data_IF_976862302722
#
_entry.id   IF_976862302722
#
_cell.length_a   1.000
_cell.length_b   1.000
_cell.length_c   1.000
_cell.angle_alpha   90.00
_cell.angle_beta   90.00
_cell.angle_gamma   90.00
#
_symmetry.space_group_name_H-M   'P 1'
#
loop_
_entity.id
_entity.type
_entity.pdbx_description
1 polymer ?
#
# COMPACT_ATOMS: atom_id res chain seq x y z
N UNK A 1 -9.76 2.06 -14.91
CA UNK A 1 -10.32 2.16 -14.00
C UNK A 1 -9.38 1.68 -12.97
N UNK A 2 -9.46 2.42 -11.79
CA UNK A 2 -8.77 1.54 -10.27
C UNK A 2 -9.96 1.07 -9.38
N UNK A 3 -9.39 -0.49 -8.76
CA UNK A 3 -10.09 -1.21 -8.15
C UNK A 3 -10.08 -0.53 -6.76
N UNK A 4 -10.81 -0.02 -5.81
CA UNK A 4 -10.64 0.04 -4.59
C UNK A 4 -10.99 -0.76 -3.59
N UNK A 5 -10.53 -2.05 -3.12
CA UNK A 5 -10.68 -2.95 -1.96
C UNK A 5 -10.68 -2.13 -0.90
N UNK A 6 -11.65 -1.88 0.03
CA UNK A 6 -12.71 -0.93 1.07
C UNK A 6 -12.43 -2.04 2.35
N UNK A 7 -11.26 -1.58 3.12
CA UNK A 7 -11.50 -2.65 4.76
C UNK A 7 -12.31 -1.70 5.62
N UNK A 8 -13.01 -0.96 5.52
CA UNK A 8 -14.03 -0.66 6.09
C UNK A 8 -13.26 0.62 7.35
N UNK A 9 -12.51 1.70 6.63
CA UNK A 9 -11.61 2.51 6.98
C UNK A 9 -12.50 3.83 6.81
N UNK A 10 -12.23 5.06 7.75
CA UNK A 10 -12.99 5.87 7.05
C UNK A 10 -12.01 7.08 6.48
N UNK A 11 -10.69 6.48 6.14
CA UNK A 11 -9.58 7.05 5.14
C UNK A 11 -9.78 6.46 3.78
N UNK A 12 -10.55 5.49 3.74
CA UNK A 12 -10.30 4.94 2.28
C UNK A 12 -11.42 5.79 1.44
N UNK A 13 -12.10 6.73 1.83
CA UNK A 13 -12.74 7.92 1.06
C UNK A 13 -11.99 9.37 0.69
N UNK A 14 -11.03 9.42 1.88
CA UNK A 14 -9.66 10.17 0.93
C UNK A 14 -8.89 10.15 -0.23
N UNK A 15 -8.56 8.46 0.10
CA UNK A 15 -8.01 8.25 -0.79
C UNK A 15 -8.63 7.97 -2.23
N UNK A 16 -9.84 7.73 -2.23
CA UNK A 16 -11.19 7.58 -3.32
C UNK A 16 -10.83 9.34 -4.00
N UNK A 17 -11.31 10.11 -2.98
CA UNK A 17 -11.09 11.54 -3.55
C UNK A 17 -9.25 11.61 -3.99
N UNK A 18 -8.20 11.74 -3.58
CA UNK A 18 -7.77 11.95 -4.23
C UNK A 18 -7.15 11.35 -5.66
N UNK A 19 -7.67 10.13 -5.63
CA UNK A 19 -7.29 9.28 -7.54
C UNK A 19 -8.67 10.29 -8.18
N UNK A 20 -9.73 10.59 -7.59
CA UNK A 20 -10.60 11.19 -8.36
C UNK A 20 -10.07 12.44 -8.83
N UNK A 21 -9.78 13.18 -7.70
CA UNK A 21 -9.04 14.92 -8.73
C UNK A 21 -7.80 14.74 -8.95
N UNK A 22 -7.36 13.51 -9.61
CA UNK A 22 -6.29 13.21 -10.67
C UNK A 22 -7.02 12.41 -11.66
N UNK A 23 -8.34 12.42 -11.67
CA UNK A 23 -9.23 11.90 -12.77
C UNK A 23 -9.11 10.46 -13.31
N UNK A 24 -8.90 9.58 -12.37
CA UNK A 24 -8.84 8.42 -12.13
C UNK A 24 -10.32 8.24 -12.70
N UNK A 25 -10.77 7.27 -13.10
CA UNK A 25 -12.24 5.96 -12.93
C UNK A 25 -11.89 5.52 -11.93
N UNK A 26 -12.71 5.18 -10.74
CA UNK A 26 -12.47 4.67 -9.61
C UNK A 26 -14.19 3.56 -9.34
N UNK A 27 -13.83 2.06 -8.65
CA UNK A 27 -14.73 1.72 -8.27
C UNK A 27 -14.38 0.89 -6.96
N UNK A 28 -15.46 0.87 -6.03
CA UNK A 28 -14.85 1.12 -4.84
C UNK A 28 -16.06 -0.38 -4.31
N UNK A 29 -15.53 -1.11 -3.44
CA UNK A 29 -16.27 -2.78 -2.77
C UNK A 29 -15.42 -2.60 -1.68
N UNK A 30 -15.96 -3.00 -0.82
CA UNK A 30 -16.15 -3.83 0.81
C UNK A 30 -15.15 -5.07 0.24
N UNK A 31 -13.89 -5.43 1.41
CA UNK A 31 -13.20 -6.45 1.40
C UNK A 31 -14.47 -7.86 1.67
N UNK A 32 -15.59 -8.41 1.80
CA UNK A 32 -16.57 -9.11 1.93
C UNK A 32 -17.87 -8.83 1.24
N UNK A 33 -18.33 -7.63 0.68
CA UNK A 33 -18.90 -7.93 -0.31
C UNK A 33 -18.97 -8.00 -2.08
N UNK A 34 -18.10 -8.41 -2.03
CA UNK A 34 -17.50 -9.08 -3.58
C UNK A 34 -16.51 -10.23 -3.78
N UNK A 35 -16.59 -10.97 -4.70
CA UNK A 35 -15.59 -12.05 -5.15
C UNK A 35 -14.16 -11.76 -6.00
N UNK A 36 -13.44 -12.28 -6.62
CA UNK A 36 -12.37 -12.85 -6.61
C UNK A 36 -12.65 -12.30 -8.41
N UNK A 37 -13.67 -13.52 -8.64
CA UNK A 37 -14.54 -13.84 -9.83
C UNK A 37 -15.09 -12.78 -10.53
N UNK A 38 -15.77 -12.06 -9.84
CA UNK A 38 -16.59 -10.40 -9.57
C UNK A 38 -15.37 -9.03 -10.13
N UNK A 39 -14.17 -9.34 -9.30
CA UNK A 39 -13.26 -8.20 -9.39
C UNK A 39 -12.35 -8.45 -11.07
N UNK A 40 -12.29 -9.83 -11.36
CA UNK A 40 -11.72 -10.18 -12.72
C UNK A 40 -12.91 -9.94 -13.57
N UNK A 41 -14.20 -9.78 -13.86
CA UNK A 41 -15.05 -9.56 -14.35
C UNK A 41 -14.85 -8.06 -14.86
N UNK A 42 -14.33 -7.19 -13.43
CA UNK A 42 -14.49 -5.80 -13.85
C UNK A 42 -13.25 -5.42 -14.43
N UNK A 43 -12.68 -6.15 -15.09
CA UNK A 43 -11.24 -5.94 -15.84
C UNK A 43 -10.56 -4.62 -14.93
N UNK A 44 -10.47 -4.52 -13.84
CA UNK A 44 -9.55 -3.39 -13.58
C UNK A 44 -8.04 -2.95 -14.24
N UNK A 45 -7.62 -1.98 -14.12
CA UNK A 45 -5.81 -1.61 -14.81
C UNK A 45 -5.01 -1.95 -13.82
N UNK A 46 -5.68 -1.32 -12.36
CA UNK A 46 -4.62 -1.77 -11.19
C UNK A 46 -5.90 -1.46 -9.74
N UNK A 47 -5.09 -2.50 -8.87
CA UNK A 47 -5.86 -2.70 -7.54
C UNK A 47 -4.64 -1.40 -6.61
N UNK A 48 -6.03 -0.76 -5.71
CA UNK A 48 -5.66 -0.30 -4.07
C UNK A 48 -6.39 -1.00 -2.91
N UNK A 49 -5.39 -1.61 -2.19
CA UNK A 49 -5.95 -1.76 -1.09
C UNK A 49 -6.03 -1.15 0.33
N UNK A 50 -7.03 -0.22 0.92
CA UNK A 50 -7.30 1.06 1.89
C UNK A 50 -6.22 0.54 3.03
N UNK A 51 -6.49 1.06 4.12
CA UNK A 51 -6.24 0.81 5.60
C UNK A 51 -7.42 0.21 5.92
N UNK A 52 -7.37 0.04 7.23
CA UNK A 52 -8.83 -0.57 7.92
C UNK A 52 -8.11 -1.03 9.29
N UNK A 53 -8.98 -1.79 10.06
CA UNK A 53 -8.80 -2.02 11.73
C UNK A 53 -7.90 -3.42 11.49
N UNK A 54 -8.04 -3.89 12.96
CA UNK A 54 -7.24 -5.17 13.03
C UNK A 54 -6.19 -5.67 12.48
N UNK A 55 -6.10 -6.97 11.73
CA UNK A 55 -4.57 -7.58 11.68
C UNK A 55 -5.41 -8.30 9.83
N UNK A 56 -4.16 -8.37 9.13
CA UNK A 56 -4.09 -8.85 7.73
C UNK A 56 -4.78 -9.99 8.00
N UNK A 57 -5.36 -10.94 9.03
CA UNK A 57 -5.86 -12.19 9.06
C UNK A 57 -7.93 -11.96 8.56
N UNK A 58 -8.17 -10.62 9.53
CA UNK A 58 -9.42 -10.14 9.43
C UNK A 58 -9.36 -9.08 8.54
N UNK A 59 -8.81 -9.22 7.46
CA UNK A 59 -8.65 -8.19 6.36
C UNK A 59 -9.59 -9.03 5.40
N UNK A 60 -10.58 -9.72 5.30
CA UNK A 60 -11.65 -10.09 4.04
C UNK A 60 -10.30 -10.88 2.98
N UNK A 61 -11.09 -10.36 1.92
CA UNK A 61 -10.46 -10.82 0.55
C UNK A 61 -9.16 -9.75 0.66
N UNK A 62 -8.28 -9.35 0.94
CA UNK A 62 -6.65 -8.23 0.60
C UNK A 62 -5.92 -9.62 0.50
N UNK A 63 -5.76 -10.57 1.38
CA UNK A 63 -4.92 -10.95 1.34
C UNK A 63 -5.23 -11.96 -0.13
N UNK A 64 -6.18 -12.75 -0.33
CA UNK A 64 -6.66 -13.40 -2.05
C UNK A 64 -6.58 -12.53 -2.82
N UNK A 65 -7.16 -11.35 -2.84
CA UNK A 65 -6.95 -10.19 -3.71
C UNK A 65 -5.33 -10.16 -4.16
N UNK A 66 -4.09 -10.31 -3.29
CA UNK A 66 -3.25 -9.68 -3.31
C UNK A 66 -2.13 -10.90 -4.46
N UNK A 67 -2.55 -12.41 -3.38
CA UNK A 67 -1.94 -13.45 -4.25
C UNK A 67 -2.43 -13.49 -5.77
N UNK A 68 -4.07 -13.92 -5.88
CA UNK A 68 -4.44 -13.51 -7.24
C UNK A 68 -4.24 -12.66 -8.49
N UNK A 69 -4.09 -11.89 -8.29
CA UNK A 69 -3.80 -10.80 -8.65
C UNK A 69 -1.99 -10.17 -9.15
N UNK A 70 -0.99 -10.98 -7.98
CA UNK A 70 0.42 -10.52 -8.25
C UNK A 70 0.54 -11.42 -9.42
N UNK A 71 1.63 -9.95 -10.21
CA UNK A 71 2.28 -9.83 -11.25
C UNK A 71 0.98 -9.79 -13.13
N UNK A 72 -0.11 -10.21 -12.42
CA UNK A 72 -1.32 -9.53 -13.70
C UNK A 72 -1.86 -8.33 -13.44
N UNK A 73 -1.58 -7.30 -12.58
CA UNK A 73 -1.66 -6.02 -12.62
C UNK A 73 -1.29 -5.28 -11.10
N UNK A 74 -0.48 -4.07 -11.85
CA UNK A 74 -0.48 -2.55 -10.27
C UNK A 74 -1.06 -3.13 -9.44
N UNK A 75 -0.57 -3.46 -7.87
CA UNK A 75 -1.34 -3.36 -6.68
C UNK A 75 -0.59 -2.33 -5.76
N UNK A 76 -1.02 -1.15 -5.27
CA UNK A 76 -0.96 -1.07 -3.87
C UNK A 76 -1.66 -1.29 -2.83
N UNK A 77 -0.68 -1.02 -1.39
CA UNK A 77 -1.75 -1.62 -0.31
C UNK A 77 -1.16 -0.65 0.68
N UNK A 78 -2.21 0.50 1.56
CA UNK A 78 -1.93 1.57 2.51
C UNK A 78 -2.32 0.80 3.89
N UNK A 79 -1.19 0.93 4.40
CA UNK A 79 -1.50 0.88 6.07
C UNK A 79 -1.36 -0.66 6.11
N UNK A 80 -3.54 -1.03 6.96
CA UNK A 80 -3.65 -2.47 6.68
C UNK A 80 -3.54 -3.21 5.41
N UNK A 81 -3.83 -2.78 4.34
CA UNK A 81 -3.09 -2.90 2.37
C UNK A 81 -1.36 -3.29 2.93
N UNK A 82 -0.68 -2.45 3.07
CA UNK A 82 0.53 -2.79 3.03
C UNK A 82 0.93 -3.76 3.95
N UNK A 83 0.79 -4.18 5.17
CA UNK A 83 0.76 -5.62 6.43
C UNK A 83 0.13 -6.42 5.45
N UNK A 84 -0.94 -6.32 4.52
CA UNK A 84 -1.89 -7.68 4.01
C UNK A 84 -0.22 -7.97 3.31
N UNK A 85 0.02 -7.40 2.48
CA UNK A 85 1.38 -7.59 1.28
C UNK A 85 2.66 -7.98 1.93
N UNK A 86 2.93 -7.72 3.03
CA UNK A 86 4.16 -8.40 3.89
C UNK A 86 3.42 -9.82 4.10
N UNK A 87 2.25 -10.35 4.93
CA UNK A 87 1.61 -11.33 5.05
C UNK A 87 1.47 -12.19 4.20
N UNK A 88 1.14 -11.54 3.12
CA UNK A 88 0.64 -12.47 1.97
C UNK A 88 1.63 -13.12 1.40
N UNK A 89 3.10 -12.45 1.45
CA UNK A 89 4.40 -13.38 0.87
C UNK A 89 5.14 -14.03 1.72
N UNK A 90 4.33 -14.17 3.50
CA UNK A 90 5.24 -15.03 4.54
C UNK A 90 5.96 -14.09 5.62
N UNK A 91 5.41 -13.19 5.06
CA UNK A 91 6.06 -12.14 6.57
C UNK A 91 5.27 -11.86 7.71
N UNK A 92 5.62 -11.54 8.74
CA UNK A 92 5.09 -11.25 10.20
C UNK A 92 4.64 -9.69 10.52
N UNK A 93 3.59 -10.20 10.51
CA UNK A 93 2.60 -8.49 11.04
C UNK A 93 2.66 -8.84 12.95
N UNK A 94 3.35 -7.78 13.87
CA UNK A 94 3.89 -7.71 14.91
C UNK A 94 3.20 -6.31 15.51
N UNK A 95 2.58 -6.39 17.18
CA UNK A 95 2.53 -5.17 17.43
C UNK A 95 3.78 -4.59 17.68
N UNK A 96 3.89 -3.11 16.66
CA UNK A 96 4.89 -2.03 17.43
C UNK A 96 4.80 -1.75 18.80
N UNK A 97 6.09 -1.49 19.05
CA UNK A 97 6.79 -1.07 20.21
C UNK A 97 6.26 0.49 20.50
N UNK A 98 5.75 0.78 19.50
CA UNK A 98 5.39 2.55 20.09
C UNK A 98 3.87 2.33 19.16
N UNK A 99 2.90 2.66 20.26
CA UNK A 99 1.47 2.88 19.34
C UNK A 99 1.58 4.73 18.50
N UNK A 100 1.16 4.49 17.86
CA UNK A 100 1.11 5.92 16.41
C UNK A 100 -0.42 6.23 16.17
N UNK A 101 -0.93 6.81 16.98
CA UNK A 101 -1.87 7.67 16.39
C UNK A 101 -2.06 9.07 16.30
N UNK A 102 -1.95 9.07 14.76
CA UNK A 102 -2.05 10.50 14.52
C UNK A 102 -1.15 11.48 14.39
N UNK A 103 0.05 10.74 14.68
CA UNK A 103 1.71 11.42 14.94
C UNK A 103 2.14 11.36 13.06
N UNK A 104 3.19 12.34 13.14
CA UNK A 104 3.92 12.65 11.80
C UNK A 104 5.30 11.65 12.40
N UNK A 105 5.68 11.56 11.31
CA UNK A 105 7.56 11.01 11.33
C UNK A 105 7.66 11.49 9.80
N UNK A 106 9.55 11.82 9.92
CA UNK A 106 10.10 11.96 9.00
C UNK A 106 10.10 10.15 8.35
N UNK A 107 10.35 10.01 7.41
CA UNK A 107 11.06 8.64 6.72
C UNK A 107 11.91 9.13 5.40
N UNK A 108 12.58 8.11 5.25
CA UNK A 108 13.83 8.17 4.35
C UNK A 108 13.27 7.06 3.65
N UNK A 109 13.37 6.96 1.97
CA UNK A 109 12.92 6.17 0.72
C UNK A 109 13.74 6.18 -0.34
N UNK A 110 13.78 5.27 -1.05
CA UNK A 110 14.70 4.84 -1.82
C UNK A 110 14.70 5.47 -3.65
N UNK A 111 13.55 6.76 -3.30
CA UNK A 111 13.71 8.02 -4.56
C UNK A 111 12.82 7.06 -5.93
N UNK A 112 12.26 5.77 -5.39
CA UNK A 112 11.73 5.10 -7.04
C UNK A 112 10.11 5.03 -6.86
N UNK A 113 9.69 4.52 -7.96
CA UNK A 113 8.30 4.11 -7.98
C UNK A 113 7.03 5.13 -6.84
N UNK A 114 6.83 4.80 -6.12
CA UNK A 114 5.55 5.20 -5.74
C UNK A 114 6.44 6.67 -5.02
N UNK A 115 7.91 7.04 -4.66
CA UNK A 115 8.61 8.00 -4.26
C UNK A 115 9.60 8.74 -5.35
N UNK A 116 8.90 8.41 -6.78
CA UNK A 116 9.78 8.99 -7.17
C UNK A 116 9.08 10.80 -7.16
N UNK A 117 10.05 11.13 -7.34
CA UNK A 117 9.67 12.94 -7.56
C UNK A 117 9.80 13.15 -5.85
N UNK A 118 9.66 12.86 -5.05
CA UNK A 118 8.94 13.02 -3.95
C UNK A 118 10.57 13.45 -3.10
N UNK A 119 10.97 14.44 -1.87
CA UNK A 119 11.97 14.81 -0.82
C UNK A 119 12.30 13.30 -0.34
N UNK A 120 13.51 13.22 -0.07
CA UNK A 120 14.05 12.66 1.20
C UNK A 120 14.63 12.92 2.33
N UNK A 121 14.33 13.01 3.64
CA UNK A 121 13.51 12.67 4.38
C UNK A 121 12.35 13.37 3.67
N UNK A 122 10.98 12.73 4.22
CA UNK A 122 9.55 13.91 4.65
C UNK A 122 8.65 13.27 5.67
N UNK A 123 7.86 13.76 5.98
CA UNK A 123 6.97 13.92 6.53
C UNK A 123 5.69 13.03 6.65
N UNK A 124 5.31 11.89 6.92
CA UNK A 124 4.33 11.51 6.77
C UNK A 124 3.51 10.70 8.13
N UNK A 125 2.14 11.00 8.09
CA UNK A 125 1.26 11.10 9.12
C UNK A 125 1.13 9.23 9.18
N UNK A 126 0.94 9.09 10.62
CA UNK A 126 1.09 7.07 10.81
C UNK A 126 -0.18 7.01 11.94
N UNK A 127 -1.10 6.07 11.79
CA UNK A 127 -2.02 5.26 12.60
C UNK A 127 -2.17 4.12 12.95
N UNK A 128 -0.97 3.42 13.23
CA UNK A 128 -0.73 2.54 13.96
C UNK A 128 -0.26 1.31 14.50
N UNK A 129 -0.79 0.53 14.88
CA UNK A 129 -0.05 -0.14 16.01
C UNK A 129 0.77 -1.52 15.87
N UNK A 130 0.58 -1.33 14.30
CA UNK A 130 0.97 -3.37 13.95
C UNK A 130 2.13 -2.68 12.77
N UNK A 131 3.01 -3.48 12.81
CA UNK A 131 4.36 -3.38 12.04
C UNK A 131 4.34 -4.48 10.90
N UNK A 132 4.72 -4.52 10.05
CA UNK A 132 5.51 -5.71 9.25
C UNK A 132 7.09 -5.42 10.08
N UNK A 133 7.35 -7.17 10.70
CA UNK A 133 8.69 -7.53 11.22
C UNK A 133 10.07 -7.80 10.60
N UNK A 134 10.73 -6.60 10.20
CA UNK A 134 11.99 -6.70 9.49
C UNK A 134 12.40 -8.32 9.59
N UNK A 135 12.94 -9.07 10.47
CA UNK A 135 13.65 -9.92 11.22
C UNK A 135 13.23 -11.10 10.31
N UNK A 136 11.80 -11.19 9.68
CA UNK A 136 10.80 -11.78 9.12
C UNK A 136 10.06 -11.36 7.26
N UNK A 137 11.23 -10.44 7.24
CA UNK A 137 10.48 -9.99 6.00
C UNK A 137 11.17 -10.99 4.71
N UNK A 138 10.01 -11.95 4.19
CA UNK A 138 10.24 -12.55 2.60
C UNK A 138 11.31 -11.93 1.79
N UNK A 139 12.62 -12.38 1.43
CA UNK A 139 13.64 -12.00 0.19
C UNK A 139 12.46 -11.86 -0.73
N UNK A 140 11.54 -11.76 -1.28
CA UNK A 140 11.19 -11.21 -2.28
C UNK A 140 10.33 -9.39 -2.38
N UNK A 141 9.99 -9.34 -1.16
CA UNK A 141 9.85 -7.94 -0.77
C UNK A 141 11.64 -7.49 -0.21
N UNK A 142 11.27 -6.31 -0.99
CA UNK A 142 12.53 -5.04 -0.61
C UNK A 142 11.75 -3.90 0.28
N UNK A 143 12.36 -3.35 0.91
CA UNK A 143 12.14 -2.32 2.22
C UNK A 143 12.44 -1.32 1.02
N UNK A 144 11.48 -0.16 0.85
CA UNK A 144 11.68 1.00 -0.30
C UNK A 144 11.63 2.41 0.85
N UNK A 145 10.93 2.51 2.07
CA UNK A 145 11.20 3.09 3.31
C UNK A 145 10.89 3.24 4.44
N UNK A 146 11.58 3.78 5.09
CA UNK A 146 11.59 3.53 6.75
C UNK A 146 11.94 4.71 7.58
N UNK A 147 11.59 4.54 9.02
CA UNK A 147 11.83 5.50 10.30
C UNK A 147 13.60 5.32 10.16
N UNK A 148 13.65 6.34 11.05
CA UNK A 148 15.70 6.39 11.64
C UNK A 148 15.65 5.33 12.41
N UNK A 149 14.54 4.81 13.37
CA UNK A 149 14.33 3.79 14.08
C UNK A 149 14.50 2.40 13.28
N UNK A 150 14.34 1.82 12.38
CA UNK A 150 14.46 1.09 10.90
C UNK A 150 12.98 0.70 11.38
N UNK A 151 12.07 1.12 11.34
CA UNK A 151 10.64 0.61 11.05
C UNK A 151 10.13 0.69 9.74
N UNK A 152 9.55 -0.95 9.32
CA UNK A 152 9.65 -0.78 7.81
C UNK A 152 7.97 0.20 7.39
N UNK A 153 8.18 1.57 6.13
CA UNK A 153 7.22 2.38 6.20
C UNK A 153 6.70 2.09 4.76
N UNK A 154 7.14 1.41 3.67
CA UNK A 154 7.57 1.66 2.27
C UNK A 154 7.81 -0.58 1.82
N UNK A 155 6.88 -0.84 1.33
CA UNK A 155 7.66 -2.03 0.79
C UNK A 155 6.88 -2.33 -0.86
N UNK A 156 7.69 -3.17 -1.09
CA UNK A 156 7.97 -3.52 -3.01
C UNK A 156 8.18 -5.10 -3.49
N UNK A 157 7.32 -5.42 -3.89
CA UNK A 157 7.75 -7.03 -4.55
C UNK A 157 8.89 -6.67 -5.00
N UNK A 158 9.94 -7.43 -5.18
CA UNK A 158 11.06 -7.89 -6.62
C UNK A 158 10.89 -7.75 -7.80
N UNK A 159 9.69 -8.84 -7.72
CA UNK A 159 9.34 -9.48 -9.38
C UNK A 159 7.58 -8.93 -10.10
N UNK A 160 6.95 -8.76 -8.64
CA UNK A 160 5.33 -8.47 -9.22
C UNK A 160 5.26 -6.92 -8.75
N UNK A 161 4.43 -5.87 -9.82
CA UNK A 161 4.25 -4.52 -9.63
C UNK A 161 3.55 -4.77 -8.44
N UNK A 162 3.64 -4.97 -7.04
CA UNK A 162 2.99 -4.73 -6.06
C UNK A 162 4.00 -3.84 -5.13
N UNK A 163 3.51 -2.78 -4.49
CA UNK A 163 4.13 -1.60 -3.40
C UNK A 163 3.10 -1.72 -2.54
N UNK A 164 3.53 -1.54 -0.98
CA UNK A 164 2.68 -1.12 0.19
C UNK A 164 3.47 0.48 0.74
N UNK A 165 2.65 1.12 1.39
CA UNK A 165 2.74 2.18 2.14
C UNK A 165 2.28 1.80 3.33
N UNK A 166 3.25 2.44 4.81
CA UNK A 166 2.57 1.63 6.09
C UNK A 166 1.89 3.15 6.65
N UNK A 167 2.01 4.17 6.30
CA UNK A 167 1.84 5.89 6.49
C UNK A 167 0.15 5.79 5.71
N UNK A 168 -0.14 7.05 5.75
CA UNK A 168 -1.55 7.77 4.78
C UNK A 168 -1.14 8.35 4.43
N UNK A 169 -0.56 8.49 2.94
CA UNK A 169 -0.81 9.13 1.78
C UNK A 169 -2.22 10.30 1.59
N UNK A 170 -3.23 9.61 2.21
CA UNK A 170 -4.15 10.43 2.06
C UNK A 170 -4.93 11.40 3.34
N UNK A 171 -3.22 11.99 4.06
CA UNK A 171 -4.00 12.48 5.76
C UNK A 171 -3.42 13.70 5.35
N UNK A 172 -3.83 14.78 5.78
CA UNK A 172 -3.97 15.89 4.83
C UNK A 172 -1.88 16.70 5.85
N UNK A 173 -1.45 16.09 6.47
CA UNK A 173 -0.35 16.18 7.39
C UNK A 173 0.62 15.26 6.55
N UNK A 174 0.64 14.19 5.81
CA UNK A 174 1.27 13.42 4.72
C UNK A 174 1.60 14.72 3.77
N UNK A 175 3.05 15.03 3.90
CA UNK A 175 3.12 16.02 2.73
C UNK A 175 3.39 14.78 1.38
N UNK A 176 3.15 15.76 -0.22
CA UNK A 176 3.26 14.89 -0.97
C UNK A 176 2.64 13.47 -1.24
N UNK A 177 1.36 13.42 -0.94
CA UNK A 177 -0.06 12.40 -0.63
C UNK A 177 -0.15 12.47 -2.13
N UNK A 178 -0.66 13.38 -2.83
CA UNK A 178 -1.17 13.53 -4.04
C UNK A 178 -0.16 12.74 -5.36
N UNK A 179 1.46 13.27 -5.28
CA UNK A 179 2.71 13.08 -5.67
C UNK A 179 2.54 11.56 -5.95
N UNK A 180 1.57 10.84 -4.78
CA UNK A 180 2.31 9.71 -4.73
C UNK A 180 1.19 8.85 -5.27
N UNK A 181 0.19 9.24 -5.17
CA UNK A 181 -0.96 8.60 -5.70
C UNK A 181 -0.74 8.91 -7.63
N UNK A 182 -0.30 10.24 -8.17
CA UNK A 182 -0.05 10.17 -9.03
C UNK A 182 0.78 9.08 -10.07
N UNK A 183 2.23 9.09 -9.03
CA UNK A 183 3.08 7.87 -9.29
C UNK A 183 2.28 6.48 -9.27
N UNK A 184 1.36 6.25 -8.41
CA UNK A 184 0.64 5.06 -8.72
C UNK A 184 -0.12 4.71 -9.65
N UNK A 185 -1.19 5.77 -10.02
CA UNK A 185 -1.85 5.93 -11.39
C UNK A 185 -0.54 5.71 -12.77
N UNK A 186 0.65 6.05 -12.68
CA UNK A 186 1.53 5.66 -13.66
C UNK A 186 2.48 4.81 -13.40
N UNK A 187 2.70 3.84 -12.49
CA UNK A 187 3.46 2.34 -12.94
C UNK A 187 2.27 1.39 -13.74
N UNK A 188 3.09 0.50 -14.21
CA UNK A 188 2.67 -0.59 -15.16
C UNK A 188 3.63 -1.71 -14.76
N UNK A 189 3.17 -2.42 -15.49
CA UNK A 189 3.56 -4.11 -15.09
C UNK A 189 4.57 -4.42 -15.66
N UNK A 190 5.29 -3.25 -16.66
CA UNK A 190 6.55 -3.48 -17.06
C UNK A 190 7.72 -2.60 -16.66
N UNK A 191 7.05 -2.07 -15.95
CA UNK A 191 8.36 -0.89 -14.94
C UNK A 191 8.85 -1.69 -13.63
N UNK A 192 8.56 -2.83 -13.36
CA UNK A 192 8.80 -3.53 -12.47
C UNK A 192 10.81 -4.79 -13.16
N UNK A 193 10.36 -4.82 -14.09
CA UNK A 193 11.22 -5.67 -14.56
C UNK A 193 12.55 -5.21 -14.86
N UNK A 194 12.51 -3.83 -14.70
CA UNK A 194 13.70 -3.33 -15.17
C UNK A 194 14.63 -2.81 -13.80
N UNK A 195 14.14 -3.00 -12.65
CA UNK A 195 14.24 -2.50 -11.89
C UNK A 195 15.53 -3.01 -10.74
N UNK A 196 15.33 -4.02 -10.99
CA UNK A 196 17.24 -4.75 -10.65
C UNK A 196 18.16 -5.30 -11.48
N UNK A 197 18.28 -4.78 -12.48
CA UNK A 197 19.12 -5.05 -13.54
C UNK A 197 20.33 -3.80 -13.84
#
# INVERSE_FOLDING_TARGET
MVFVLDNYDSFTFNLVQYLGELNADILVHRNDEITIDQIEAKNPARILISPGPCTPREAGLSIEVIKHFAGKLPIMGVCLGHQCIGHAFGGEVVVNYRMMHGKTSPITHNGKDLFKGIPSPYVTTRYHSLVVKRDTLPDCLAVTAETSEGEIMGLQHKEFPIWGVQFHPESILTEHGHTMMQNFLNLSIENNVNAYF
#
